data_IF_902273617985
#
_entry.id   IF_902273617985
#
_cell.length_a   1.000
_cell.length_b   1.000
_cell.length_c   1.000
_cell.angle_alpha   90.00
_cell.angle_beta   90.00
_cell.angle_gamma   90.00
#
_symmetry.space_group_name_H-M   'P 1'
#
loop_
_entity.id
_entity.type
_entity.pdbx_description
1 polymer ?
#
# COMPACT_ATOMS: atom_id res chain seq x y z
N UNK A 1 10.29 -7.83 -25.90
CA UNK A 1 10.56 -6.78 -24.48
C UNK A 1 9.15 -7.27 -24.12
N UNK A 2 8.58 -8.44 -22.59
CA UNK A 2 7.70 -8.89 -22.56
C UNK A 2 7.55 -8.24 -20.98
N UNK A 3 6.40 -6.96 -20.63
CA UNK A 3 6.05 -6.66 -19.43
C UNK A 3 4.94 -8.03 -19.02
N UNK A 4 5.60 -8.81 -18.56
CA UNK A 4 4.64 -9.75 -17.92
C UNK A 4 4.16 -9.00 -16.50
N UNK A 5 2.79 -8.62 -17.22
CA UNK A 5 1.63 -8.63 -16.74
C UNK A 5 1.20 -9.34 -15.29
N UNK A 6 2.32 -8.75 -14.22
CA UNK A 6 1.21 -8.78 -12.67
C UNK A 6 -0.04 -7.96 -12.77
N UNK A 7 -0.95 -8.16 -13.36
CA UNK A 7 -2.03 -7.84 -13.57
C UNK A 7 -3.23 -8.22 -12.57
N UNK A 8 -2.62 -9.28 -11.31
CA UNK A 8 -3.33 -9.63 -10.27
C UNK A 8 -2.55 -9.94 -9.18
N UNK A 9 -1.85 -8.61 -8.50
CA UNK A 9 -2.00 -8.73 -7.12
C UNK A 9 -0.55 -9.61 -6.66
N UNK A 10 0.38 -9.08 -7.23
CA UNK A 10 1.79 -9.60 -6.66
C UNK A 10 1.91 -9.43 -5.19
N UNK A 11 2.51 -10.53 -4.19
CA UNK A 11 2.76 -10.57 -3.19
C UNK A 11 3.15 -9.45 -2.42
N UNK A 12 2.13 -8.72 -1.42
CA UNK A 12 3.19 -7.22 -0.66
C UNK A 12 3.68 -7.83 0.30
N UNK A 13 5.07 -7.11 0.67
CA UNK A 13 6.19 -7.04 1.52
C UNK A 13 5.85 -6.47 2.57
N UNK A 14 6.60 -6.61 3.25
CA UNK A 14 6.03 -5.93 4.89
C UNK A 14 6.65 -4.22 4.95
N UNK A 15 6.97 -3.37 3.84
CA UNK A 15 6.74 -2.17 3.51
C UNK A 15 4.96 -1.56 3.06
N UNK A 16 4.69 -2.47 2.29
CA UNK A 16 3.19 -2.70 1.39
C UNK A 16 2.47 -2.84 2.65
N UNK A 17 2.53 -3.36 3.32
CA UNK A 17 1.65 -4.11 4.51
C UNK A 17 1.34 -2.69 5.80
N UNK A 18 2.46 -2.16 5.85
CA UNK A 18 2.75 -0.82 6.62
C UNK A 18 2.14 0.16 6.28
N UNK A 19 2.18 0.28 4.81
CA UNK A 19 2.22 1.52 4.31
C UNK A 19 0.10 0.95 4.31
N UNK A 20 0.05 0.10 4.16
CA UNK A 20 -1.76 0.10 4.07
C UNK A 20 -2.01 -0.15 5.13
N UNK A 21 -1.53 -0.68 6.73
CA UNK A 21 -2.14 -0.57 7.98
C UNK A 21 -2.28 1.27 8.32
N UNK A 22 -1.37 1.71 8.29
CA UNK A 22 -1.07 3.14 7.88
C UNK A 22 -2.26 4.21 7.85
N UNK A 23 -2.38 3.50 6.51
CA UNK A 23 -3.87 4.44 5.98
C UNK A 23 -5.11 3.82 6.39
N UNK A 24 -4.85 2.78 6.29
CA UNK A 24 -6.77 1.99 7.18
C UNK A 24 -6.97 3.02 8.55
N UNK A 25 -5.81 3.18 9.01
CA UNK A 25 -5.96 3.75 10.36
C UNK A 25 -6.26 4.97 10.68
N UNK A 26 -5.67 5.78 9.95
CA UNK A 26 -5.52 7.86 9.69
C UNK A 26 -6.34 7.71 8.61
N UNK A 27 -6.60 7.36 7.56
CA UNK A 27 -7.41 7.89 6.57
C UNK A 27 -6.26 8.26 5.52
N UNK A 28 -6.58 9.33 4.85
CA UNK A 28 -5.74 9.83 3.74
C UNK A 28 -4.45 10.74 4.12
N UNK A 29 -2.98 10.12 3.98
CA UNK A 29 -2.39 11.11 4.19
C UNK A 29 -1.06 11.28 2.90
N UNK A 30 0.08 12.18 3.16
CA UNK A 30 0.97 12.22 2.40
C UNK A 30 1.87 11.37 2.50
N UNK A 31 2.86 10.76 1.61
CA UNK A 31 3.95 10.00 1.43
C UNK A 31 4.65 10.26 3.01
N UNK A 32 5.04 11.05 3.13
CA UNK A 32 6.26 12.01 3.90
C UNK A 32 5.40 11.99 5.62
N UNK A 33 4.56 11.73 6.05
CA UNK A 33 3.81 11.22 7.21
C UNK A 33 3.45 9.69 7.11
N UNK A 34 3.21 9.45 6.30
CA UNK A 34 3.34 7.58 6.16
C UNK A 34 4.64 7.15 6.47
N UNK A 35 5.30 7.85 6.31
CA UNK A 35 7.43 7.65 5.99
C UNK A 35 7.86 7.97 7.63
N UNK A 36 6.96 8.89 8.34
CA UNK A 36 7.36 9.60 9.87
C UNK A 36 6.73 8.34 10.58
N UNK A 37 5.60 7.80 10.48
CA UNK A 37 4.86 6.88 10.99
C UNK A 37 5.09 5.86 11.59
N UNK A 38 5.79 4.69 9.46
CA UNK A 38 6.16 3.82 9.76
C UNK A 38 7.30 3.59 10.04
N UNK A 39 8.13 4.53 10.14
CA UNK A 39 9.90 4.39 10.43
C UNK A 39 10.68 4.02 8.69
N UNK A 40 9.57 4.10 7.57
CA UNK A 40 10.24 3.72 6.53
C UNK A 40 10.87 5.37 5.96
N UNK A 41 11.83 4.92 4.71
CA UNK A 41 12.64 6.59 4.01
C UNK A 41 11.14 7.01 3.41
N UNK A 42 11.40 8.49 3.23
CA UNK A 42 10.06 8.78 2.17
C UNK A 42 10.32 8.20 0.72
N UNK A 43 11.17 8.10 -0.03
CA UNK A 43 11.91 7.79 -1.49
C UNK A 43 11.04 6.44 -1.40
N UNK A 44 11.49 5.60 -0.32
CA UNK A 44 10.39 3.90 -0.70
C UNK A 44 9.10 3.99 -0.22
N UNK A 45 8.27 4.93 0.33
CA UNK A 45 7.32 4.84 0.56
C UNK A 45 6.78 5.54 -0.52
N UNK A 46 6.71 6.61 -1.24
CA UNK A 46 6.80 7.09 -2.47
C UNK A 46 6.80 6.14 -3.72
N UNK A 47 7.57 4.91 -3.74
CA UNK A 47 7.69 3.92 -4.30
C UNK A 47 6.82 2.91 -4.19
N UNK A 48 6.71 2.34 -2.80
CA UNK A 48 5.43 1.76 -2.70
C UNK A 48 4.02 2.19 -2.87
N UNK A 49 3.33 3.95 -2.73
CA UNK A 49 2.42 4.09 -2.79
C UNK A 49 1.82 4.30 -4.38
N UNK A 50 3.26 4.52 -5.29
CA UNK A 50 2.80 4.16 -6.21
C UNK A 50 2.62 2.70 -6.76
N UNK A 51 3.36 1.99 -6.99
CA UNK A 51 2.91 0.56 -7.05
C UNK A 51 1.99 0.07 -6.45
N UNK A 52 1.26 0.43 -4.79
CA UNK A 52 0.32 0.15 -4.56
C UNK A 52 -1.29 1.11 -5.29
N UNK A 53 -0.97 1.81 -5.74
CA UNK A 53 -2.29 2.70 -6.37
C UNK A 53 -2.07 1.95 -7.75
N UNK A 54 -1.10 1.84 -8.91
CA UNK A 54 -1.40 0.90 -9.56
C UNK A 54 -1.97 -0.30 -9.77
N UNK A 55 -1.92 -1.40 -8.83
CA UNK A 55 -2.24 -1.91 -8.16
C UNK A 55 -3.90 -2.00 -8.17
N UNK A 56 -4.07 -0.82 -7.59
CA UNK A 56 -5.67 -0.60 -7.00
C UNK A 56 -5.82 -0.38 -5.85
N UNK A 57 -5.06 -0.64 -4.70
CA UNK A 57 -5.08 -1.01 -3.32
C UNK A 57 -5.32 0.28 -2.50
N UNK A 58 -4.45 1.48 -2.91
CA UNK A 58 -4.46 2.51 -2.99
C UNK A 58 -5.38 3.89 -3.78
N UNK A 59 -5.23 4.93 -3.94
CA UNK A 59 -5.62 5.63 -4.46
C UNK A 59 -5.19 7.23 -3.84
N UNK A 60 -5.11 8.15 -5.36
CA UNK A 60 -4.62 9.53 -4.82
C UNK A 60 -5.87 10.45 -4.74
N UNK A 61 -5.68 10.91 -3.78
CA UNK A 61 -6.99 12.31 -3.11
C UNK A 61 -6.95 13.47 -4.30
N UNK A 62 -7.78 13.84 -5.07
CA UNK A 62 -7.94 14.84 -6.03
C UNK A 62 -6.71 16.33 -5.36
N UNK A 63 -5.99 16.26 -6.42
CA UNK A 63 -5.42 17.87 -6.22
C UNK A 63 -4.08 18.03 -5.23
N UNK A 64 -3.93 16.76 -5.14
CA UNK A 64 -2.84 17.18 -3.88
C UNK A 64 -2.14 15.13 -3.63
N UNK A 65 -0.66 14.91 -3.70
CA UNK A 65 -0.64 13.64 -3.53
C UNK A 65 -0.45 13.17 -2.48
N UNK A 66 -1.97 12.76 -1.71
CA UNK A 66 -2.20 12.24 -0.41
C UNK A 66 -2.65 10.92 -0.87
N UNK A 67 -2.49 10.08 -0.33
CA UNK A 67 -2.96 8.33 -0.68
C UNK A 67 -3.82 8.25 0.39
N UNK A 68 -5.25 7.45 -0.11
CA UNK A 68 -5.78 6.38 0.67
C UNK A 68 -5.82 5.30 0.52
N UNK A 69 -6.44 4.18 1.37
CA UNK A 69 -6.63 2.77 1.06
C UNK A 69 -7.91 2.90 0.23
N UNK A 70 -7.86 2.00 -0.36
CA UNK A 70 -9.24 1.49 -0.77
C UNK A 70 -10.12 0.31 -0.61
N UNK A 71 -11.29 0.35 -0.81
CA UNK A 71 -11.65 -1.05 -0.33
C UNK A 71 -11.47 -2.53 -0.57
N UNK A 72 -10.68 -2.57 -2.35
CA UNK A 72 -10.03 -3.74 -2.46
C UNK A 72 -8.41 -3.60 -1.73
N UNK A 73 -7.54 -2.55 -1.58
CA UNK A 73 -6.65 -2.85 -0.27
C UNK A 73 -7.01 -3.67 0.50
N UNK A 74 -8.01 -2.76 1.78
CA UNK A 74 -8.76 -3.55 2.89
C UNK A 74 -8.88 -4.87 2.79
N UNK A 75 -9.58 -5.39 1.79
CA UNK A 75 -9.69 -7.10 1.69
C UNK A 75 -8.63 -7.30 1.51
N UNK A 76 -7.86 -7.09 0.83
CA UNK A 76 -6.49 -7.58 0.61
C UNK A 76 -5.59 -7.75 1.11
N UNK A 77 -5.63 -6.83 2.62
CA UNK A 77 -4.83 -6.35 3.21
C UNK A 77 -5.33 -7.65 4.46
N UNK A 78 -6.55 -7.91 5.22
CA UNK A 78 -7.04 -8.83 5.60
C UNK A 78 -6.86 -10.42 4.93
N UNK A 79 -6.87 -10.84 3.94
CA UNK A 79 -6.85 -12.12 3.51
C UNK A 79 -5.26 -12.28 3.65
N UNK A 80 -4.48 -11.47 4.08
CA UNK A 80 -2.96 -11.60 4.36
C UNK A 80 -3.33 -12.13 6.02
N UNK A 81 -3.93 -11.71 7.15
CA UNK A 81 -4.25 -11.73 8.50
C UNK A 81 -4.67 -13.29 8.42
N UNK A 82 -5.96 -13.69 7.90
CA UNK A 82 -6.71 -14.93 8.09
C UNK A 82 -6.03 -15.78 7.69
N UNK A 83 -4.59 -15.86 7.07
CA UNK A 83 -3.74 -17.09 6.87
C UNK A 83 -2.87 -17.49 7.88
N UNK A 84 -3.05 -19.02 7.96
CA UNK A 84 -2.40 -19.47 9.01
C UNK A 84 -1.16 -19.38 9.01
N UNK A 85 -0.47 -18.84 9.57
CA UNK A 85 1.08 -18.99 9.62
C UNK A 85 1.64 -20.07 9.75
N UNK A 86 2.17 -20.95 8.59
CA UNK A 86 2.43 -22.13 8.62
C UNK A 86 3.67 -22.16 9.81
N UNK A 87 3.75 -22.83 10.65
CA UNK A 87 4.94 -23.04 11.81
C UNK A 87 5.83 -24.21 11.10
#
# INVERSE_FOLDING_TARGET
MSIDGDKRGGVLNDADRRVLIHLRDFGAEYPALVASNTGLHIPLVERHCQTLAQRGLIEAVSGEIIYRITDQGIERLEALTDQPRKL
#
